data_IF_552833403185
#
_entry.id   IF_552833403185
#
_cell.length_a   1.000
_cell.length_b   1.000
_cell.length_c   1.000
_cell.angle_alpha   90.00
_cell.angle_beta   90.00
_cell.angle_gamma   90.00
#
_symmetry.space_group_name_H-M   'P 1'
#
loop_
_entity.id
_entity.type
_entity.pdbx_description
1 polymer ?
#
# COMPACT_ATOMS: atom_id res chain seq x y z
N UNK A 1 -20.40 -4.88 42.97
CA UNK A 1 -19.28 -4.31 44.03
C UNK A 1 -17.85 -5.31 43.07
N UNK A 2 -17.18 -4.75 41.78
CA UNK A 2 -16.19 -5.43 41.01
C UNK A 2 -16.85 -5.65 39.67
N UNK A 3 -15.80 -4.48 38.99
CA UNK A 3 -16.12 -4.32 37.38
C UNK A 3 -15.90 -3.02 37.50
N UNK A 4 -14.34 -2.73 37.29
CA UNK A 4 -13.98 -1.40 36.49
C UNK A 4 -12.38 -1.67 36.16
N UNK A 5 -11.99 -2.41 35.13
CA UNK A 5 -10.42 -2.14 35.18
C UNK A 5 -9.88 -2.73 33.80
N UNK A 6 -10.83 -2.26 32.63
CA UNK A 6 -11.03 -2.74 31.54
C UNK A 6 -11.16 -1.32 30.34
N UNK A 7 -12.31 -0.67 30.82
CA UNK A 7 -12.37 0.58 29.78
C UNK A 7 -11.63 1.61 30.37
N UNK A 8 -10.46 1.63 31.02
CA UNK A 8 -9.63 2.65 31.56
C UNK A 8 -8.48 2.86 30.15
N UNK A 9 -7.81 2.20 29.72
CA UNK A 9 -7.04 2.35 28.73
C UNK A 9 -6.70 2.75 27.78
N UNK A 10 -8.55 2.80 27.10
CA UNK A 10 -8.40 2.88 25.39
C UNK A 10 -9.05 4.83 25.18
N UNK A 11 -9.27 5.17 26.23
CA UNK A 11 -9.44 6.53 26.18
C UNK A 11 -8.82 7.66 27.27
N UNK A 12 -7.55 6.82 27.57
CA UNK A 12 -6.63 8.05 27.77
C UNK A 12 -5.57 8.08 27.39
N UNK A 13 -5.52 7.80 26.22
CA UNK A 13 -4.34 8.06 24.94
C UNK A 13 -5.19 9.24 23.97
N UNK A 14 -6.18 9.93 23.94
CA UNK A 14 -6.95 10.73 23.17
C UNK A 14 -7.21 11.98 23.62
N UNK A 15 -7.79 11.90 24.93
CA UNK A 15 -7.69 12.98 26.19
C UNK A 15 -6.93 13.69 26.76
N UNK A 16 -6.12 13.56 26.38
CA UNK A 16 -4.84 14.24 27.28
C UNK A 16 -4.28 15.68 26.65
N UNK A 17 -4.86 15.55 25.45
CA UNK A 17 -3.97 16.87 24.32
C UNK A 17 -5.12 17.93 23.99
N UNK A 18 -6.43 17.64 24.49
CA UNK A 18 -7.47 18.46 23.60
C UNK A 18 -8.29 19.65 24.86
N UNK A 19 -8.66 18.65 25.93
CA UNK A 19 -8.82 19.78 26.77
C UNK A 19 -10.90 19.84 27.05
N UNK A 20 -11.62 18.90 26.53
CA UNK A 20 -13.00 19.03 25.94
C UNK A 20 -13.28 18.25 27.38
N UNK A 21 -14.69 18.65 27.90
CA UNK A 21 -16.11 17.61 28.72
C UNK A 21 -16.28 17.04 28.08
N UNK A 22 -16.31 15.90 28.39
CA UNK A 22 -17.49 14.84 27.96
C UNK A 22 -19.11 14.49 28.47
N UNK A 23 -19.87 14.68 27.36
CA UNK A 23 -21.37 14.14 27.60
C UNK A 23 -21.66 12.73 27.78
N UNK A 24 -21.70 12.21 28.71
CA UNK A 24 -22.30 10.53 28.69
C UNK A 24 -23.62 10.43 28.21
N UNK A 25 -23.23 9.75 26.65
CA UNK A 25 -24.88 8.42 26.19
C UNK A 25 -24.13 7.25 25.74
N UNK A 26 -24.38 5.95 26.36
CA UNK A 26 -23.78 4.93 26.09
C UNK A 26 -24.67 3.86 25.24
N UNK A 27 -25.54 4.31 23.84
CA UNK A 27 -26.76 3.68 23.15
C UNK A 27 -25.82 4.03 21.56
N UNK A 28 -24.58 3.49 21.32
CA UNK A 28 -24.07 3.67 20.04
C UNK A 28 -23.60 2.01 19.29
N UNK A 29 -24.31 1.63 18.40
CA UNK A 29 -23.72 1.11 17.66
C UNK A 29 -22.69 1.85 17.03
N UNK A 30 -21.70 1.25 17.13
CA UNK A 30 -20.30 1.49 15.73
C UNK A 30 -20.80 1.28 14.73
N UNK A 31 -21.17 2.25 14.31
CA UNK A 31 -21.57 2.07 12.51
C UNK A 31 -19.91 2.56 12.44
N UNK A 32 -19.16 2.04 11.91
CA UNK A 32 -18.12 2.88 11.18
C UNK A 32 -18.67 4.05 10.31
N UNK A 33 -18.69 4.74 10.77
CA UNK A 33 -18.75 5.62 9.56
C UNK A 33 -17.84 5.86 8.64
N UNK A 34 -17.85 6.07 7.63
CA UNK A 34 -16.49 5.82 6.65
C UNK A 34 -16.27 7.41 6.96
N UNK A 35 -14.61 7.12 7.72
CA UNK A 35 -13.62 8.38 7.79
C UNK A 35 -13.37 8.86 6.77
N UNK A 36 -14.74 9.67 6.18
CA UNK A 36 -14.77 10.61 5.22
C UNK A 36 -13.54 11.85 6.75
N UNK A 37 -12.31 11.84 6.06
CA UNK A 37 -11.23 12.39 6.25
C UNK A 37 -11.93 13.66 5.90
N UNK A 38 -12.66 14.70 6.30
CA UNK A 38 -12.52 16.01 6.00
C UNK A 38 -11.93 16.50 4.78
N UNK A 39 -12.42 16.26 3.82
CA UNK A 39 -12.10 16.93 2.52
C UNK A 39 -12.61 18.04 2.18
N UNK A 40 -11.13 19.03 3.52
CA UNK A 40 -12.07 20.33 3.54
C UNK A 40 -11.24 20.84 2.50
N UNK A 41 -11.88 20.60 1.22
CA UNK A 41 -11.87 21.83 -0.38
C UNK A 41 -12.41 21.45 -1.09
N UNK A 42 -13.62 22.00 -1.42
CA UNK A 42 -14.37 21.93 -2.83
C UNK A 42 -13.44 22.13 -4.10
N UNK A 43 -12.51 22.28 -4.50
CA UNK A 43 -11.65 22.35 -5.30
C UNK A 43 -10.48 21.31 -5.77
N UNK A 44 -10.37 20.55 -4.55
CA UNK A 44 -8.82 19.48 -5.07
C UNK A 44 -9.07 18.31 -5.74
N UNK A 45 -10.33 18.16 -5.74
CA UNK A 45 -10.39 16.86 -7.40
C UNK A 45 -10.57 17.58 -8.50
N UNK A 46 -11.03 18.41 -8.86
CA UNK A 46 -10.54 19.81 -10.06
C UNK A 46 -9.22 20.35 -10.16
N UNK A 47 -8.93 20.55 -9.17
CA UNK A 47 -7.11 20.98 -9.60
C UNK A 47 -6.56 19.64 -10.01
N UNK A 48 -6.90 18.62 -9.13
CA UNK A 48 -5.95 16.97 -9.85
C UNK A 48 -6.33 17.15 -10.94
N UNK A 49 -7.32 17.04 -11.10
CA UNK A 49 -8.01 16.74 -13.33
C UNK A 49 -7.33 17.46 -13.78
N UNK A 50 -6.82 19.06 -13.71
CA UNK A 50 -6.32 19.66 -14.04
C UNK A 50 -4.90 19.85 -14.08
N UNK A 51 -4.11 19.19 -13.02
CA UNK A 51 -2.88 19.33 -13.13
C UNK A 51 -2.58 17.70 -13.98
N UNK A 52 -3.42 16.65 -13.50
CA UNK A 52 -3.22 15.57 -14.63
C UNK A 52 -3.13 15.83 -16.44
N UNK A 53 -3.84 16.67 -16.29
CA UNK A 53 -4.19 17.24 -17.68
C UNK A 53 -2.95 18.11 -17.98
N UNK A 54 -2.37 18.93 -17.25
CA UNK A 54 -1.29 19.60 -18.01
C UNK A 54 -0.39 19.00 -17.80
N UNK A 55 0.39 17.62 -16.85
CA UNK A 55 1.09 16.70 -17.47
C UNK A 55 0.77 15.84 -18.61
N UNK A 56 -0.37 15.44 -18.94
CA UNK A 56 -0.41 15.24 -20.28
C UNK A 56 0.49 15.52 -21.57
N UNK A 57 -0.35 17.09 -21.41
CA UNK A 57 0.36 18.23 -22.48
C UNK A 57 1.85 18.32 -22.30
N UNK A 58 2.20 17.81 -21.09
CA UNK A 58 3.99 18.17 -21.20
C UNK A 58 4.91 16.81 -21.45
N UNK A 59 4.03 15.94 -21.50
CA UNK A 59 4.79 14.36 -21.93
C UNK A 59 4.08 14.22 -23.42
N UNK A 60 3.49 14.58 -23.77
CA UNK A 60 3.24 14.88 -25.39
C UNK A 60 3.99 15.80 -26.17
N UNK A 61 4.62 16.63 -25.68
CA UNK A 61 5.32 18.07 -26.13
C UNK A 61 6.74 17.47 -25.81
N UNK A 62 6.89 16.35 -24.84
CA UNK A 62 8.67 15.95 -24.51
C UNK A 62 8.41 14.65 -25.02
N UNK A 63 9.44 13.88 -26.76
CA UNK A 63 9.42 12.93 -27.41
C UNK A 63 10.35 11.78 -25.86
N UNK A 64 9.87 11.09 -25.85
CA UNK A 64 10.05 9.84 -24.79
C UNK A 64 11.55 9.28 -25.67
N UNK A 65 12.45 9.87 -25.04
CA UNK A 65 13.88 9.16 -25.37
C UNK A 65 14.69 8.17 -24.45
N UNK A 66 13.80 8.31 -23.15
CA UNK A 66 14.45 7.33 -22.22
C UNK A 66 13.95 6.39 -21.69
N UNK A 67 14.31 5.21 -21.24
CA UNK A 67 13.52 3.77 -20.59
C UNK A 67 13.67 4.25 -19.15
N UNK A 68 12.35 4.08 -18.23
CA UNK A 68 12.12 3.46 -16.88
C UNK A 68 13.31 2.52 -16.69
N UNK A 69 14.20 2.58 -15.40
CA UNK A 69 14.82 1.55 -15.00
C UNK A 69 14.18 1.32 -13.48
N UNK A 70 13.17 2.00 -12.71
CA UNK A 70 12.74 1.83 -11.31
C UNK A 70 11.92 0.95 -10.96
N UNK A 71 12.00 0.01 -11.56
CA UNK A 71 10.84 -0.96 -11.84
C UNK A 71 10.72 -1.79 -10.10
N UNK A 72 11.45 -2.03 -9.78
CA UNK A 72 10.87 -2.61 -8.65
C UNK A 72 10.15 -1.78 -7.85
N UNK A 73 10.16 -0.62 -7.73
CA UNK A 73 8.96 0.15 -6.86
C UNK A 73 7.84 -0.13 -7.72
N UNK A 74 7.54 0.18 -8.65
CA UNK A 74 6.31 -0.26 -9.52
C UNK A 74 5.77 -1.84 -9.00
N UNK A 75 6.77 -2.80 -9.06
CA UNK A 75 6.66 -3.94 -8.91
C UNK A 75 5.98 -4.41 -7.49
N UNK A 76 6.59 -3.66 -6.46
CA UNK A 76 5.97 -3.80 -5.33
C UNK A 76 4.74 -3.17 -4.66
N UNK A 77 4.41 -1.90 -5.49
CA UNK A 77 2.72 -1.65 -5.59
C UNK A 77 2.04 -2.45 -6.31
N UNK A 78 2.38 -3.07 -7.02
CA UNK A 78 1.63 -4.32 -7.83
C UNK A 78 1.27 -5.54 -6.66
N UNK A 79 2.44 -5.99 -6.23
CA UNK A 79 2.72 -7.11 -5.04
C UNK A 79 1.57 -6.32 -4.11
N UNK A 80 1.94 -5.32 -3.29
CA UNK A 80 0.37 -5.13 -2.25
C UNK A 80 -1.15 -4.65 -3.01
N UNK A 81 -0.91 -4.51 -3.75
CA UNK A 81 -2.53 -4.89 -4.54
C UNK A 81 -2.99 -5.98 -4.27
N UNK A 82 -1.98 -7.30 -5.24
CA UNK A 82 -2.49 -8.31 -5.38
C UNK A 82 -2.57 -9.29 -3.94
N UNK A 83 -1.77 -8.28 -2.70
CA UNK A 83 -1.93 -9.23 -1.42
C UNK A 83 -2.90 -8.78 -0.74
N UNK A 84 -3.15 -7.43 -0.74
CA UNK A 84 -4.55 -7.10 -0.41
C UNK A 84 -5.51 -7.23 -1.17
N UNK A 85 -5.77 -7.58 -2.19
CA UNK A 85 -7.02 -8.46 -2.94
C UNK A 85 -7.29 -10.35 -2.12
N UNK A 86 -5.86 -10.53 -2.02
CA UNK A 86 -6.12 -12.02 -1.93
C UNK A 86 -6.42 -11.69 0.14
N UNK A 87 -6.27 -11.52 0.45
CA UNK A 87 -6.70 -10.70 2.28
C UNK A 87 -8.11 -10.50 2.18
N UNK A 88 -8.48 -9.92 1.31
CA UNK A 88 -10.17 -9.21 0.90
C UNK A 88 -10.69 -11.11 0.67
N UNK A 89 -10.15 -11.66 -0.02
CA UNK A 89 -10.94 -13.38 -0.55
C UNK A 89 -10.69 -13.83 0.94
N UNK A 90 -10.09 -13.85 1.64
CA UNK A 90 -9.27 -14.50 3.06
C UNK A 90 -10.25 -14.13 3.77
N UNK A 91 -10.68 -13.01 4.13
CA UNK A 91 -11.32 -12.58 5.14
C UNK A 91 -13.46 -13.19 4.86
N UNK A 92 -13.20 -12.94 3.24
CA UNK A 92 -14.33 -13.19 3.04
C UNK A 92 -15.08 -14.43 2.98
N UNK A 93 -14.26 -15.43 2.51
CA UNK A 93 -14.44 -17.03 2.75
C UNK A 93 -14.55 -17.70 3.58
N UNK A 94 -14.01 -16.43 5.07
CA UNK A 94 -13.95 -17.15 6.49
C UNK A 94 -15.30 -16.26 6.66
N UNK A 95 -15.98 -15.46 6.86
CA UNK A 95 -17.46 -15.10 6.51
C UNK A 95 -18.32 -16.42 5.96
N UNK A 96 -18.18 -17.07 5.09
CA UNK A 96 -18.79 -17.78 4.68
C UNK A 96 -18.55 -19.27 4.97
N UNK A 97 -17.74 -19.14 5.94
CA UNK A 97 -17.49 -20.76 6.61
C UNK A 97 -17.98 -20.93 7.75
N UNK A 98 -18.44 -19.82 8.68
CA UNK A 98 -18.98 -19.59 10.18
C UNK A 98 -19.82 -20.93 10.79
N UNK A 99 -19.78 -21.98 10.21
CA UNK A 99 -20.05 -22.74 11.12
C UNK A 99 -19.58 -24.08 11.24
N UNK A 100 -18.32 -23.90 11.03
CA UNK A 100 -17.07 -24.77 11.70
C UNK A 100 -16.24 -24.25 13.03
N UNK A 101 -15.98 -24.78 14.34
CA UNK A 101 -15.18 -24.40 15.52
C UNK A 101 -13.68 -24.10 15.11
N UNK A 102 -13.32 -24.34 13.82
CA UNK A 102 -11.26 -23.74 12.95
C UNK A 102 -12.06 -22.53 13.08
N UNK A 103 -12.08 -21.56 14.51
CA UNK A 103 -11.12 -19.96 13.92
C UNK A 103 -9.64 -20.16 13.50
N UNK A 104 -9.48 -19.72 12.22
CA UNK A 104 -8.61 -19.64 12.30
C UNK A 104 -8.27 -17.89 12.30
N UNK A 105 -6.93 -17.66 12.47
CA UNK A 105 -6.77 -15.95 13.30
C UNK A 105 -5.98 -15.56 11.49
N UNK A 106 -6.41 -14.46 11.22
CA UNK A 106 -6.01 -13.63 9.90
C UNK A 106 -4.51 -12.66 10.77
N UNK A 107 -4.29 -12.93 12.06
CA UNK A 107 -3.18 -12.00 12.40
C UNK A 107 -1.80 -11.88 11.50
N UNK A 108 -1.98 -12.99 11.10
CA UNK A 108 -0.28 -13.36 10.31
C UNK A 108 -0.67 -13.59 9.00
N UNK A 109 -1.65 -13.36 8.38
CA UNK A 109 -1.83 -12.70 6.69
C UNK A 109 -1.76 -11.49 6.53
N UNK A 110 -2.46 -10.79 8.01
CA UNK A 110 -2.24 -8.77 7.94
C UNK A 110 -0.78 -8.51 8.50
N UNK A 111 -0.31 -9.38 9.13
CA UNK A 111 0.87 -9.03 9.85
C UNK A 111 1.56 -8.78 8.47
N UNK A 112 1.69 -9.72 7.68
CA UNK A 112 2.44 -9.66 6.28
C UNK A 112 2.05 -8.97 5.38
N UNK A 113 1.15 -8.68 4.75
CA UNK A 113 0.19 -7.67 3.66
C UNK A 113 0.90 -6.14 4.59
N UNK A 114 0.44 -5.90 5.56
CA UNK A 114 0.64 -4.28 6.43
C UNK A 114 2.07 -4.52 6.93
N UNK A 115 2.45 -5.17 8.28
CA UNK A 115 3.64 -5.21 8.50
C UNK A 115 5.00 -5.26 8.10
N UNK A 116 4.80 -6.49 6.82
CA UNK A 116 6.01 -6.78 6.11
C UNK A 116 5.76 -5.69 4.95
N UNK A 117 4.51 -6.13 3.93
CA UNK A 117 4.58 -5.62 2.60
C UNK A 117 4.49 -4.21 2.32
N UNK A 118 3.49 -3.44 2.95
CA UNK A 118 3.17 -2.44 2.64
C UNK A 118 4.51 -1.55 3.78
N UNK A 119 4.29 -1.68 4.12
CA UNK A 119 5.29 -1.21 5.82
C UNK A 119 7.19 -0.93 4.66
N UNK A 120 7.33 -2.10 3.95
CA UNK A 120 8.23 -2.30 3.30
C UNK A 120 8.10 -0.99 1.82
N UNK A 121 7.29 -1.35 1.37
CA UNK A 121 6.94 0.02 0.39
C UNK A 121 6.88 1.42 0.60
N UNK A 122 6.23 1.61 2.13
CA UNK A 122 5.91 3.17 2.63
C UNK A 122 7.42 3.64 2.84
N UNK A 123 8.13 2.50 3.36
CA UNK A 123 9.71 3.53 3.93
C UNK A 123 10.10 3.51 2.47
N UNK A 124 10.63 3.12 1.55
CA UNK A 124 11.13 3.77 0.38
C UNK A 124 10.61 4.39 -0.46
N UNK A 125 9.29 4.79 -0.58
CA UNK A 125 8.15 5.75 -0.90
C UNK A 125 8.85 7.12 0.25
N UNK A 126 8.64 7.24 1.04
CA UNK A 126 8.66 8.14 2.20
C UNK A 126 10.07 8.46 1.83
N UNK A 127 11.25 7.58 2.28
CA UNK A 127 12.41 8.21 2.80
C UNK A 127 13.29 7.98 1.52
N UNK A 128 12.92 7.41 0.40
CA UNK A 128 13.98 7.60 -1.15
C UNK A 128 13.26 8.16 -2.32
N UNK A 129 12.13 7.80 -2.64
CA UNK A 129 11.32 8.00 -3.68
C UNK A 129 11.16 9.06 -4.00
N UNK A 130 9.98 8.94 -3.03
CA UNK A 130 9.37 10.57 -3.64
C UNK A 130 10.04 12.30 -2.95
N UNK A 131 11.00 11.98 -2.46
CA UNK A 131 11.98 12.82 -2.17
C UNK A 131 12.82 13.22 -3.16
N UNK A 132 13.12 11.73 -4.16
CA UNK A 132 14.28 11.93 -5.12
C UNK A 132 13.67 12.51 -6.24
N UNK A 133 11.91 11.93 -6.49
CA UNK A 133 11.09 12.47 -7.56
C UNK A 133 11.07 13.81 -7.25
N UNK A 134 10.74 14.16 -6.55
CA UNK A 134 10.56 16.06 -6.28
C UNK A 134 11.56 16.84 -6.59
N UNK A 135 12.99 16.64 -6.06
CA UNK A 135 14.30 16.96 -6.36
C UNK A 135 15.00 17.23 -7.69
N UNK A 136 14.04 16.00 -8.58
CA UNK A 136 14.29 16.00 -10.33
C UNK A 136 13.54 16.33 -11.06
N UNK A 137 12.10 16.73 -10.65
CA UNK A 137 11.15 17.96 -11.07
C UNK A 137 11.80 18.90 -10.74
N UNK A 138 12.14 19.49 -9.81
CA UNK A 138 12.33 20.85 -9.45
C UNK A 138 13.44 20.91 -10.20
N UNK A 139 14.33 20.56 -10.62
CA UNK A 139 15.85 20.83 -11.18
C UNK A 139 15.43 20.64 -12.98
N UNK A 140 14.77 19.69 -12.76
CA UNK A 140 14.64 19.51 -14.73
C UNK A 140 13.30 19.99 -15.40
N UNK A 141 12.33 20.60 -14.68
CA UNK A 141 11.11 21.59 -15.02
C UNK A 141 11.17 22.96 -14.98
N UNK A 142 11.26 23.56 -15.58
CA UNK A 142 11.62 25.37 -16.11
C UNK A 142 10.34 25.91 -15.77
N UNK A 143 9.17 25.72 -16.80
CA UNK A 143 7.94 25.98 -16.68
C UNK A 143 7.20 25.72 -15.18
N UNK A 144 6.66 27.00 -14.21
CA UNK A 144 6.26 26.62 -13.19
C UNK A 144 5.26 26.07 -13.01
N UNK A 145 3.88 26.31 -14.43
CA UNK A 145 2.60 25.70 -14.60
C UNK A 145 3.01 24.30 -14.83
N UNK A 146 3.99 23.25 -15.00
CA UNK A 146 3.40 21.99 -15.29
C UNK A 146 4.84 21.29 -13.52
N UNK A 147 5.68 22.64 -13.26
CA UNK A 147 6.17 22.35 -11.61
C UNK A 147 4.96 22.43 -10.74
N UNK A 148 3.85 23.10 -10.75
CA UNK A 148 3.08 23.00 -9.99
C UNK A 148 1.87 21.56 -10.07
N UNK A 149 1.63 21.67 -11.44
CA UNK A 149 1.06 20.48 -11.26
C UNK A 149 1.48 19.07 -11.36
N UNK A 150 3.05 18.89 -11.31
CA UNK A 150 3.56 17.91 -10.57
C UNK A 150 3.35 17.34 -9.30
N UNK A 151 3.69 18.83 -8.48
CA UNK A 151 3.94 19.17 -7.28
C UNK A 151 2.03 18.54 -6.60
N UNK A 152 1.15 19.07 -6.82
CA UNK A 152 0.00 18.53 -6.96
C UNK A 152 -0.29 16.90 -7.34
N UNK A 153 -0.02 16.25 -8.22
CA UNK A 153 0.01 14.85 -8.12
C UNK A 153 0.69 14.12 -7.03
N UNK A 154 2.11 14.75 -7.08
CA UNK A 154 2.86 14.00 -6.02
C UNK A 154 2.19 14.75 -4.74
N UNK A 155 1.78 15.10 -4.06
CA UNK A 155 0.87 15.85 -3.10
C UNK A 155 0.24 14.63 -2.70
N UNK A 156 -1.09 14.33 -3.96
CA UNK A 156 -1.91 13.31 -4.45
C UNK A 156 -1.54 11.93 -3.96
N UNK A 157 -0.39 11.76 -4.37
CA UNK A 157 0.11 10.53 -3.80
C UNK A 157 0.53 10.06 -2.98
N UNK A 158 1.38 10.92 -2.24
CA UNK A 158 1.87 11.19 -0.86
C UNK A 158 0.35 11.22 0.16
N UNK A 159 -0.44 11.77 0.08
CA UNK A 159 -1.93 11.81 0.62
C UNK A 159 -2.82 10.13 0.63
N UNK A 160 -2.69 9.62 -0.75
CA UNK A 160 -2.93 8.51 -0.98
C UNK A 160 -2.68 7.28 -0.03
N UNK A 161 -0.91 7.11 -0.13
CA UNK A 161 0.06 6.96 0.82
C UNK A 161 -0.22 6.61 2.34
N UNK A 162 -0.62 7.99 2.62
CA UNK A 162 -0.68 8.35 4.37
C UNK A 162 -2.15 7.78 4.90
N UNK A 163 -3.07 7.91 3.83
CA UNK A 163 -4.73 6.68 3.66
C UNK A 163 -4.35 5.42 3.78
N UNK A 164 -3.70 4.91 3.08
CA UNK A 164 -3.40 3.55 2.93
C UNK A 164 -2.43 3.00 4.67
N UNK A 165 -1.85 3.68 4.74
CA UNK A 165 -0.85 3.74 6.07
C UNK A 165 -2.13 3.68 7.44
N UNK A 166 -2.72 4.41 7.70
CA UNK A 166 -3.72 4.49 8.44
C UNK A 166 -4.72 3.23 8.19
N UNK A 167 -5.77 3.21 7.22
CA UNK A 167 -6.08 1.86 6.89
C UNK A 167 -4.77 0.83 7.34
N UNK A 168 -3.82 0.38 7.08
CA UNK A 168 -3.29 -0.62 7.48
C UNK A 168 -3.06 -0.64 9.11
N UNK A 169 -3.02 0.29 9.66
CA UNK A 169 -2.44 0.31 10.96
C UNK A 169 -4.10 -0.02 11.66
N UNK A 170 -5.36 0.31 10.88
CA UNK A 170 -6.87 0.18 11.79
C UNK A 170 -7.05 -1.64 11.36
N UNK A 171 -6.82 -2.19 10.11
CA UNK A 171 -6.42 -3.48 9.98
C UNK A 171 -6.20 -4.58 10.79
N UNK A 172 -4.36 -4.17 11.28
CA UNK A 172 -3.59 -4.60 12.40
C UNK A 172 -4.62 -4.80 13.79
N UNK A 173 -5.41 -3.45 14.51
CA UNK A 173 -6.24 -3.53 15.61
C UNK A 173 -7.64 -4.76 15.10
N UNK A 174 -8.21 -4.14 14.17
CA UNK A 174 -9.56 -5.16 13.83
C UNK A 174 -9.31 -6.97 13.83
N UNK A 175 -7.84 -7.37 13.66
CA UNK A 175 -7.53 -8.19 13.22
C UNK A 175 -7.43 -8.92 14.59
N UNK A 176 -6.79 -8.32 15.90
CA UNK A 176 -6.88 -8.95 17.04
C UNK A 176 -8.04 -9.61 17.50
N UNK A 177 -9.49 -8.09 17.30
CA UNK A 177 -10.62 -8.77 17.93
C UNK A 177 -10.87 -9.58 17.37
N UNK A 178 -10.69 -10.19 15.77
CA UNK A 178 -11.32 -11.11 15.23
C UNK A 178 -10.24 -12.51 15.23
N UNK A 179 -8.98 -12.95 15.86
CA UNK A 179 -8.47 -13.56 16.43
C UNK A 179 -8.59 -14.11 18.10
N UNK A 180 -9.43 -13.09 18.97
CA UNK A 180 -9.37 -13.43 20.53
C UNK A 180 -10.55 -13.99 20.25
N UNK A 181 -10.16 -15.16 20.82
CA UNK A 181 -11.04 -16.19 21.31
C UNK A 181 -12.24 -15.90 22.45
N UNK A 182 -11.86 -15.17 22.91
CA UNK A 182 -12.87 -14.29 24.08
C UNK A 182 -13.78 -13.42 23.78
N UNK A 183 -13.73 -13.17 21.95
CA UNK A 183 -14.82 -12.16 21.50
C UNK A 183 -15.88 -13.16 21.33
N UNK A 184 -17.44 -12.80 21.75
CA UNK A 184 -18.32 -13.37 21.03
C UNK A 184 -18.37 -13.49 19.16
N UNK A 185 -18.69 -14.46 18.85
CA UNK A 185 -18.79 -15.48 17.60
C UNK A 185 -19.19 -13.84 16.93
N UNK A 186 -20.24 -13.07 17.28
CA UNK A 186 -20.85 -11.84 16.07
C UNK A 186 -20.00 -11.17 16.16
N UNK A 187 -19.10 -10.41 17.14
CA UNK A 187 -18.06 -9.38 17.14
C UNK A 187 -16.68 -10.54 16.29
N UNK A 188 -16.53 -11.45 16.50
CA UNK A 188 -15.38 -11.95 15.29
C UNK A 188 -15.64 -11.56 13.92
N UNK A 189 -16.94 -12.40 13.92
CA UNK A 189 -17.80 -12.07 12.22
C UNK A 189 -17.42 -10.18 11.83
N UNK A 190 -18.12 -9.53 12.67
CA UNK A 190 -18.52 -8.21 12.36
C UNK A 190 -16.51 -7.85 12.13
N UNK A 191 -16.03 -8.58 12.69
CA UNK A 191 -14.22 -8.07 12.65
C UNK A 191 -13.67 -8.27 11.16
N UNK A 192 -14.06 -9.75 10.98
CA UNK A 192 -14.05 -10.40 9.27
C UNK A 192 -14.67 -9.66 8.53
N UNK A 193 -15.30 -9.12 8.50
CA UNK A 193 -16.47 -8.28 7.86
C UNK A 193 -15.40 -6.50 7.12
N UNK A 194 -15.41 -6.18 8.73
CA UNK A 194 -14.18 -5.22 8.09
C UNK A 194 -12.83 -5.37 7.59
N UNK A 195 -12.22 -6.44 8.47
CA UNK A 195 -11.29 -6.90 7.48
C UNK A 195 -11.27 -7.16 5.94
N UNK A 196 -12.25 -7.49 5.69
CA UNK A 196 -12.46 -7.63 3.75
C UNK A 196 -13.03 -6.28 3.25
N UNK A 197 -13.83 -5.46 4.13
CA UNK A 197 -13.93 -4.06 3.40
C UNK A 197 -12.71 -3.17 3.48
N UNK A 198 -12.05 -3.59 4.72
CA UNK A 198 -11.04 -2.16 4.43
C UNK A 198 -9.39 -2.51 3.51
N UNK A 199 -9.21 -3.88 3.58
CA UNK A 199 -8.38 -5.03 2.29
C UNK A 199 -8.79 -4.46 1.22
N UNK A 200 -10.22 -4.44 0.98
CA UNK A 200 -10.43 -4.18 -0.79
C UNK A 200 -10.73 -2.92 -1.01
N UNK A 201 -10.23 -2.08 -0.16
CA UNK A 201 -10.38 -0.42 0.19
C UNK A 201 -9.19 -0.34 0.03
N UNK A 202 -8.16 -1.18 0.43
CA UNK A 202 -6.67 -0.51 0.56
C UNK A 202 -6.10 -0.83 -0.74
N UNK A 203 -6.37 -2.51 -1.13
CA UNK A 203 -6.15 -3.06 -2.80
C UNK A 203 -7.05 -1.56 -3.85
N UNK A 204 -8.19 -1.09 -3.22
CA UNK A 204 -8.52 0.28 -4.51
C UNK A 204 -7.41 1.39 -4.39
N UNK A 205 -6.87 2.17 -3.27
CA UNK A 205 -6.33 2.98 -3.30
C UNK A 205 -4.57 2.66 -3.76
N UNK A 206 -4.41 1.52 -3.83
CA UNK A 206 -3.18 0.70 -4.39
C UNK A 206 -2.89 1.10 -5.80
N UNK A 207 -4.65 0.52 -6.39
CA UNK A 207 -4.33 0.50 -8.29
C UNK A 207 -4.33 1.66 -8.72
N UNK A 208 -5.39 3.11 -7.63
CA UNK A 208 -5.85 4.38 -8.20
C UNK A 208 -3.93 4.63 -8.20
N UNK A 209 -3.29 4.49 -7.33
CA UNK A 209 -1.52 5.12 -7.23
C UNK A 209 -1.39 4.53 -8.08
N UNK A 210 -0.79 2.99 -8.45
CA UNK A 210 -0.22 2.28 -9.17
C UNK A 210 -0.73 2.83 -10.85
N UNK A 211 -1.66 3.55 -11.40
CA UNK A 211 -2.45 4.20 -12.37
C UNK A 211 -1.50 5.71 -12.46
N UNK A 212 -1.80 6.17 -11.64
CA UNK A 212 -1.45 7.65 -11.32
C UNK A 212 0.24 7.42 -11.80
N UNK A 213 0.59 6.69 -11.36
CA UNK A 213 2.18 6.41 -11.21
C UNK A 213 2.26 6.21 -12.54
N UNK A 214 2.08 5.25 -13.83
CA UNK A 214 2.18 5.08 -14.21
C UNK A 214 2.01 5.44 -15.97
N UNK A 215 1.34 6.35 -15.24
CA UNK A 215 0.60 7.14 -16.12
C UNK A 215 1.06 8.68 -16.73
N UNK A 216 1.62 9.03 -15.68
CA UNK A 216 1.99 10.35 -15.25
C UNK A 216 3.59 10.12 -14.89
N UNK A 217 4.07 9.49 -13.66
CA UNK A 217 5.35 9.65 -12.99
C UNK A 217 6.05 8.95 -13.36
N UNK A 218 6.35 7.61 -14.24
CA UNK A 218 6.81 6.34 -14.76
C UNK A 218 7.61 7.15 -16.03
N UNK A 219 6.16 8.00 -17.03
CA UNK A 219 6.96 8.60 -18.34
C UNK A 219 7.96 9.86 -17.94
N UNK A 220 7.22 10.36 -17.24
CA UNK A 220 7.83 11.54 -16.78
C UNK A 220 9.37 11.47 -16.44
N UNK A 221 9.22 10.45 -15.18
CA UNK A 221 11.15 10.41 -14.89
C UNK A 221 11.77 9.45 -15.81
N UNK A 222 11.53 9.17 -16.87
CA UNK A 222 12.20 8.24 -17.69
C UNK A 222 12.47 9.12 -18.92
N UNK A 223 11.94 10.39 -19.39
CA UNK A 223 12.36 11.36 -19.68
C UNK A 223 13.41 12.69 -19.26
N UNK A 224 12.91 12.57 -17.99
CA UNK A 224 13.61 14.03 -17.18
C UNK A 224 15.19 13.46 -16.72
N UNK A 225 14.91 12.10 -15.77
CA UNK A 225 16.18 11.45 -15.23
C UNK A 225 16.99 10.46 -16.03
N UNK A 226 18.36 10.99 -16.20
CA UNK A 226 19.16 10.51 -17.22
C UNK A 226 19.15 8.64 -16.93
N UNK A 227 19.16 7.67 -17.56
CA UNK A 227 19.16 6.24 -17.17
C UNK A 227 20.28 5.54 -16.05
N UNK A 228 21.32 6.14 -15.85
CA UNK A 228 22.78 5.73 -15.15
C UNK A 228 22.17 6.04 -14.04
N UNK A 229 21.25 7.32 -12.94
CA UNK A 229 20.67 8.10 -12.07
C UNK A 229 19.74 6.83 -11.70
N UNK A 230 18.79 6.93 -12.36
CA UNK A 230 17.54 5.74 -12.10
C UNK A 230 17.96 4.51 -11.30
N UNK A 231 19.07 3.85 -12.77
CA UNK A 231 20.13 2.62 -12.13
C UNK A 231 20.77 2.89 -10.63
N UNK A 232 21.23 4.31 -10.28
CA UNK A 232 21.58 4.41 -9.01
C UNK A 232 21.44 4.52 -7.89
N UNK A 233 19.68 5.01 -8.02
CA UNK A 233 18.51 4.88 -7.25
C UNK A 233 18.37 3.18 -7.06
N UNK A 234 17.84 2.76 -8.02
CA UNK A 234 17.47 1.13 -7.69
C UNK A 234 18.91 0.53 -6.93
N UNK A 235 20.30 0.71 -6.60
CA UNK A 235 20.81 0.18 -5.80
C UNK A 235 20.75 0.59 -4.56
N UNK A 236 20.66 2.14 -4.35
CA UNK A 236 20.04 2.78 -3.07
C UNK A 236 18.65 2.09 -2.54
N UNK A 237 18.02 1.68 -3.16
CA UNK A 237 16.75 1.06 -2.37
C UNK A 237 17.27 -0.35 -2.12
N UNK A 238 17.74 -0.98 -3.00
CA UNK A 238 17.78 -2.77 -2.29
C UNK A 238 19.17 -2.60 -1.13
N UNK A 239 20.02 -1.80 -0.96
CA UNK A 239 20.67 -1.40 -0.01
C UNK A 239 20.07 -1.03 1.29
N UNK A 240 18.49 -0.18 1.06
CA UNK A 240 17.86 0.28 2.12
C UNK A 240 16.60 -0.87 2.83
N UNK A 241 16.70 -1.86 1.52
CA UNK A 241 15.76 -2.84 2.03
C UNK A 241 16.39 -4.22 2.68
N UNK A 242 17.69 -4.05 2.98
CA UNK A 242 18.49 -5.33 3.31
C UNK A 242 17.92 -6.45 2.39
N UNK A 243 18.92 -7.36 2.85
CA UNK A 243 19.47 -8.65 1.91
C UNK A 243 18.04 -9.74 2.09
N UNK A 244 17.93 -9.52 3.44
CA UNK A 244 17.07 -10.68 3.88
C UNK A 244 15.34 -10.58 3.02
N UNK A 245 14.81 -8.98 3.20
CA UNK A 245 13.54 -8.42 3.38
C UNK A 245 13.62 -8.46 1.67
N UNK A 246 14.70 -8.25 1.30
CA UNK A 246 14.90 -7.99 -0.29
C UNK A 246 14.51 -9.39 -1.11
N UNK A 247 14.49 -10.12 -0.73
CA UNK A 247 14.13 -11.86 -1.15
C UNK A 247 12.85 -11.81 -1.29
N UNK A 248 12.22 -11.78 -0.07
CA UNK A 248 10.42 -11.69 0.11
C UNK A 248 9.45 -10.89 -0.47
N UNK A 249 10.56 -9.52 -1.08
CA UNK A 249 9.69 -9.06 -1.92
C UNK A 249 9.71 -9.01 -3.22
N UNK A 250 11.08 -9.62 -3.76
CA UNK A 250 11.25 -9.61 -4.58
C UNK A 250 10.54 -11.19 -5.28
N UNK A 251 10.19 -12.09 -4.74
CA UNK A 251 9.05 -13.26 -4.63
C UNK A 251 8.12 -12.40 -5.09
N UNK A 252 7.47 -12.06 -4.22
CA UNK A 252 6.03 -11.00 -3.92
C UNK A 252 5.99 -10.10 -5.48
N UNK A 253 6.86 -9.19 -5.79
CA UNK A 253 7.32 -8.58 -6.72
C UNK A 253 7.00 -9.57 -8.31
N UNK A 254 7.36 -10.82 -8.36
CA UNK A 254 7.44 -12.03 -8.98
C UNK A 254 6.53 -12.14 -9.70
N UNK A 255 5.60 -13.02 -8.19
CA UNK A 255 3.77 -13.63 -8.33
C UNK A 255 3.02 -12.23 -9.04
N UNK A 256 3.33 -11.11 -8.47
CA UNK A 256 2.45 -10.09 -8.85
C UNK A 256 2.57 -9.66 -10.30
N UNK A 257 3.74 -10.05 -10.99
CA UNK A 257 4.21 -9.62 -13.01
C UNK A 257 3.73 -11.28 -13.22
N UNK A 258 3.21 -12.44 -12.53
CA UNK A 258 2.96 -13.32 -13.40
C UNK A 258 1.27 -13.71 -13.43
N UNK A 259 1.01 -12.90 -12.50
CA UNK A 259 -0.74 -12.56 -12.23
C UNK A 259 -1.08 -11.97 -13.30
N UNK A 260 -0.65 -11.06 -13.41
CA UNK A 260 -1.36 -10.20 -14.52
C UNK A 260 -1.03 -10.56 -16.32
N UNK A 261 -0.78 -11.24 -16.20
CA UNK A 261 -0.74 -11.97 -17.60
C UNK A 261 -0.60 -11.62 -18.82
N UNK A 262 0.47 -10.41 -18.35
CA UNK A 262 0.94 -9.47 -19.85
C UNK A 262 2.90 -9.81 -19.93
N UNK A 263 2.30 -10.38 -21.38
CA UNK A 263 4.27 -10.93 -21.58
C UNK A 263 5.12 -10.30 -21.44
N UNK A 264 4.85 -8.56 -22.28
CA UNK A 264 5.85 -7.20 -22.02
C UNK A 264 6.08 -6.94 -20.44
N UNK A 265 5.48 -7.21 -19.62
CA UNK A 265 5.84 -7.10 -18.35
C UNK A 265 6.67 -8.45 -17.43
N UNK A 266 6.47 -9.81 -17.97
CA UNK A 266 7.20 -11.05 -18.22
C UNK A 266 8.50 -10.45 -18.55
N UNK A 267 8.83 -10.17 -19.64
CA UNK A 267 10.15 -10.04 -20.36
C UNK A 267 10.85 -8.75 -20.00
N UNK A 268 10.13 -7.53 -19.46
CA UNK A 268 10.66 -6.09 -18.62
C UNK A 268 11.14 -7.15 -17.20
N UNK A 269 10.35 -7.82 -16.39
CA UNK A 269 10.94 -8.51 -15.42
C UNK A 269 12.47 -9.46 -16.07
N UNK A 270 12.36 -10.30 -16.56
CA UNK A 270 13.20 -10.70 -16.82
C UNK A 270 14.52 -10.50 -17.15
N UNK A 271 14.44 -9.27 -18.37
CA UNK A 271 15.76 -7.91 -18.73
C UNK A 271 16.20 -7.30 -17.58
N UNK A 272 15.64 -6.95 -16.64
CA UNK A 272 15.89 -6.05 -15.35
C UNK A 272 16.44 -7.11 -14.31
N UNK A 273 15.82 -8.03 -14.11
CA UNK A 273 16.15 -8.94 -12.51
C UNK A 273 17.35 -9.54 -12.74
N UNK A 274 18.64 -9.69 -12.16
CA UNK A 274 20.00 -9.95 -12.45
C UNK A 274 19.29 -11.89 -12.78
N UNK A 275 20.04 -12.40 -13.63
CA UNK A 275 20.07 -13.75 -13.79
C UNK A 275 20.20 -14.67 -12.42
N UNK A 276 20.57 -14.36 -11.21
CA UNK A 276 21.02 -15.15 -10.18
C UNK A 276 19.84 -15.31 -9.00
N UNK A 277 19.52 -14.19 -8.76
CA UNK A 277 18.31 -13.96 -8.14
C UNK A 277 17.17 -14.43 -8.78
N UNK A 278 16.47 -13.77 -9.78
CA UNK A 278 15.74 -15.04 -10.82
C UNK A 278 15.70 -16.48 -10.73
N UNK A 279 17.00 -17.16 -10.97
CA UNK A 279 17.51 -18.76 -10.71
C UNK A 279 16.73 -19.16 -9.04
N UNK A 280 16.59 -18.17 -7.84
CA UNK A 280 16.41 -18.20 -6.60
C UNK A 280 15.10 -18.07 -6.37
N UNK A 281 14.56 -17.27 -7.12
CA UNK A 281 12.82 -17.00 -6.80
C UNK A 281 11.93 -18.83 -6.23
N UNK A 282 11.96 -19.95 -7.27
CA UNK A 282 11.90 -20.99 -6.72
C UNK A 282 12.14 -21.16 -5.50
N UNK A 283 13.59 -21.61 -4.73
CA UNK A 283 13.15 -21.88 -3.95
C UNK A 283 13.16 -20.78 -2.74
N UNK A 284 13.19 -19.15 -2.59
CA UNK A 284 13.08 -18.43 -1.57
C UNK A 284 11.47 -18.50 -1.76
N UNK A 285 10.78 -18.54 -2.97
CA UNK A 285 9.16 -18.72 -2.91
C UNK A 285 8.80 -20.04 -1.66
N UNK A 286 9.24 -20.92 -1.74
CA UNK A 286 9.10 -22.09 -0.74
C UNK A 286 9.51 -21.87 0.81
N UNK A 287 11.10 -21.50 0.81
CA UNK A 287 11.49 -21.53 2.03
C UNK A 287 11.39 -20.17 3.01
N UNK A 288 10.81 -18.62 1.90
CA UNK A 288 10.84 -18.00 2.17
C UNK A 288 9.21 -16.83 2.77
N UNK A 289 9.03 -17.05 1.35
CA UNK A 289 7.81 -16.08 1.25
C UNK A 289 6.59 -17.19 1.70
N UNK A 290 6.20 -18.39 1.21
CA UNK A 290 5.30 -18.82 1.45
C UNK A 290 4.81 -19.22 3.09
N UNK A 291 6.09 -19.57 3.72
CA UNK A 291 5.97 -19.53 5.29
C UNK A 291 4.92 -18.09 5.66
N UNK A 292 5.97 -17.18 5.29
CA UNK A 292 5.24 -15.46 5.36
C UNK A 292 4.39 -15.33 5.33
N UNK A 293 3.54 -15.64 3.77
CA UNK A 293 2.18 -15.37 3.55
C UNK A 293 0.75 -16.28 3.93
N UNK A 294 0.96 -17.11 4.87
CA UNK A 294 0.19 -18.36 5.44
C UNK A 294 -1.06 -18.78 4.53
N UNK A 295 -2.33 -18.32 5.04
CA UNK A 295 -3.36 -19.27 3.81
C UNK A 295 -3.66 -17.83 2.54
N UNK A 296 -2.88 -17.30 2.39
CA UNK A 296 -3.22 -16.40 1.15
C UNK A 296 -2.46 -17.32 0.18
N UNK A 297 -2.01 -17.61 0.11
CA UNK A 297 -1.18 -18.87 -0.76
C UNK A 297 -2.49 -20.19 -1.23
N UNK A 298 -3.57 -20.48 -0.50
CA UNK A 298 -4.84 -21.24 -0.76
C UNK A 298 -6.04 -20.92 -1.48
N UNK A 299 -5.47 -19.55 -1.80
CA UNK A 299 -6.53 -18.59 -2.90
C UNK A 299 -6.58 -18.48 -4.37
#
# INVERSE_FOLDING_TARGET
MRGSLVCLLIHLAAAVSWGLPWSGDATSCVRFEEATVDADGPNTENDLASAEAKIADFLEATPTNGKFHVQGWRWHTMSLVREADRLNKLATKLLEKSSSDEAHSLEKEVDYVVGFNMKGLHKIERDLFFPWVRKKMELSIKNPDFAKAFSTVMDQLEGDRQTMETLGMSLAEITRMAADSDNPSNVRMDAYDAVASMSATLAKYGRAMLEREDKFLVPAVANIVPESEQKSFNNKVIRNLGVFDSRVHLVGMHEAVWQLDKESERKLFDETIPSIPRKMIPRWKRLLYEPAIGKLNDL
#
